data_IF_401070237000
#
_entry.id   IF_401070237000
#
_cell.length_a   1.000
_cell.length_b   1.000
_cell.length_c   1.000
_cell.angle_alpha   90.00
_cell.angle_beta   90.00
_cell.angle_gamma   90.00
#
_symmetry.space_group_name_H-M   'P 1'
#
loop_
_entity.id
_entity.type
_entity.pdbx_description
1 polymer ?
#
# COMPACT_ATOMS: atom_id res chain seq x y z
N UNK A 1 -24.97 34.86 -58.50
CA UNK A 1 -25.60 33.70 -57.68
C UNK A 1 -24.76 32.60 -56.83
N UNK A 2 -23.31 32.22 -56.98
CA UNK A 2 -22.85 31.50 -56.86
C UNK A 2 -22.38 31.55 -55.83
N UNK A 3 -21.63 32.34 -55.27
CA UNK A 3 -20.40 32.83 -54.10
C UNK A 3 -21.14 33.17 -52.98
N UNK A 4 -22.50 33.00 -53.04
CA UNK A 4 -23.24 33.00 -51.69
C UNK A 4 -23.24 31.31 -50.96
N UNK A 5 -23.12 30.42 -52.01
CA UNK A 5 -23.28 28.95 -51.60
C UNK A 5 -21.74 28.67 -51.28
N UNK A 6 -21.08 28.93 -51.69
CA UNK A 6 -19.19 28.38 -51.40
C UNK A 6 -18.75 29.03 -49.79
N UNK A 7 -19.12 30.43 -49.94
CA UNK A 7 -18.56 30.71 -48.66
C UNK A 7 -19.16 30.14 -47.19
N UNK A 8 -20.38 29.69 -46.95
CA UNK A 8 -21.03 28.76 -45.57
C UNK A 8 -20.29 27.46 -45.51
N UNK A 9 -20.18 26.54 -46.56
CA UNK A 9 -19.55 25.60 -46.92
C UNK A 9 -18.00 25.26 -46.81
N UNK A 10 -17.09 26.29 -46.60
CA UNK A 10 -15.91 26.50 -46.13
C UNK A 10 -15.84 26.60 -45.01
N UNK A 11 -16.52 27.53 -44.42
CA UNK A 11 -16.67 28.03 -42.93
C UNK A 11 -17.27 26.90 -42.13
N UNK A 12 -18.55 26.17 -42.48
CA UNK A 12 -18.67 24.83 -42.04
C UNK A 12 -17.62 24.05 -42.10
N UNK A 13 -16.65 23.61 -42.87
CA UNK A 13 -15.41 22.90 -43.07
C UNK A 13 -14.63 23.28 -42.43
N UNK A 14 -13.68 24.19 -42.22
CA UNK A 14 -13.01 25.33 -41.17
C UNK A 14 -13.76 25.05 -40.04
N UNK A 15 -14.81 25.15 -39.73
CA UNK A 15 -15.31 25.10 -37.88
C UNK A 15 -15.43 23.78 -37.45
N UNK A 16 -15.47 23.14 -38.44
CA UNK A 16 -15.32 21.07 -38.43
C UNK A 16 -14.20 20.97 -37.74
N UNK A 17 -13.13 20.98 -38.47
CA UNK A 17 -11.46 20.90 -38.99
C UNK A 17 -10.71 21.40 -37.25
N UNK A 18 -11.37 23.05 -37.15
CA UNK A 18 -11.01 23.52 -36.00
C UNK A 18 -11.72 22.78 -34.69
N UNK A 19 -13.34 22.23 -34.62
CA UNK A 19 -13.68 21.23 -33.60
C UNK A 19 -12.99 19.87 -33.62
N UNK A 20 -12.48 19.29 -34.27
CA UNK A 20 -12.17 17.85 -34.21
C UNK A 20 -10.19 18.24 -33.53
N UNK A 21 -9.63 19.13 -34.58
CA UNK A 21 -8.34 19.75 -34.11
C UNK A 21 -8.56 20.03 -32.22
N UNK A 22 -9.22 20.51 -31.74
CA UNK A 22 -9.48 21.31 -30.58
C UNK A 22 -9.81 19.81 -29.30
N UNK A 23 -10.72 19.64 -30.02
CA UNK A 23 -11.61 18.15 -29.01
C UNK A 23 -10.13 17.07 -29.27
N UNK A 24 -9.23 17.27 -29.95
CA UNK A 24 -8.28 15.97 -29.95
C UNK A 24 -7.03 16.35 -29.22
N UNK A 25 -6.69 17.59 -29.44
CA UNK A 25 -5.87 17.95 -28.46
C UNK A 25 -5.97 18.19 -26.62
N UNK A 26 -7.31 18.51 -26.38
CA UNK A 26 -7.99 18.49 -24.95
C UNK A 26 -8.32 17.17 -24.41
N UNK A 27 -8.40 15.93 -25.44
CA UNK A 27 -8.72 14.75 -25.14
C UNK A 27 -6.97 13.54 -25.02
N UNK A 28 -6.53 14.23 -25.33
CA UNK A 28 -5.23 13.80 -25.71
C UNK A 28 -4.51 14.43 -23.96
N UNK A 29 -4.78 15.73 -23.60
CA UNK A 29 -4.35 16.27 -22.62
C UNK A 29 -4.72 15.58 -21.07
N UNK A 30 -6.40 15.42 -21.26
CA UNK A 30 -7.05 14.08 -20.41
C UNK A 30 -6.10 13.02 -20.07
N UNK A 31 -5.85 11.73 -21.23
CA UNK A 31 -5.63 10.74 -21.45
C UNK A 31 -3.97 11.15 -20.86
N UNK A 32 -3.52 11.76 -20.83
CA UNK A 32 -2.12 11.90 -20.81
C UNK A 32 -2.31 11.85 -18.94
N UNK A 33 -2.75 12.80 -18.23
CA UNK A 33 -3.20 12.88 -16.97
C UNK A 33 -3.46 11.74 -16.17
N UNK A 34 -4.74 11.06 -16.30
CA UNK A 34 -4.91 10.10 -16.37
C UNK A 34 -3.98 8.73 -16.62
N UNK A 35 -3.00 8.42 -17.46
CA UNK A 35 -2.16 7.85 -17.15
C UNK A 35 -1.02 8.23 -16.15
N UNK A 36 -1.43 9.08 -16.35
CA UNK A 36 0.30 9.50 -14.81
C UNK A 36 -0.55 9.28 -13.71
N UNK A 37 -1.46 9.30 -13.23
CA UNK A 37 -2.14 9.27 -12.23
C UNK A 37 -2.68 7.60 -11.81
N UNK A 38 -2.81 6.91 -12.63
CA UNK A 38 -2.80 5.49 -12.54
C UNK A 38 -1.64 4.48 -12.52
N UNK A 39 -0.36 5.26 -13.00
CA UNK A 39 1.14 4.81 -12.88
C UNK A 39 1.38 5.12 -11.25
N UNK A 40 1.09 6.27 -10.93
CA UNK A 40 1.58 6.68 -9.58
C UNK A 40 0.60 5.87 -8.78
N UNK A 41 -0.55 5.42 -9.39
CA UNK A 41 -1.49 4.59 -8.22
C UNK A 41 -1.12 3.46 -7.99
N UNK A 42 -0.29 2.60 -9.20
CA UNK A 42 -0.13 1.37 -9.25
C UNK A 42 1.53 0.87 -8.53
N UNK A 43 2.12 2.34 -8.83
CA UNK A 43 3.70 2.39 -8.16
C UNK A 43 3.70 1.96 -6.09
N UNK A 44 2.67 3.07 -5.99
CA UNK A 44 2.14 3.24 -4.78
C UNK A 44 1.43 1.52 -4.37
N UNK A 45 0.71 1.18 -4.79
CA UNK A 45 0.51 0.35 -4.23
C UNK A 45 1.25 -1.11 -4.15
N UNK A 46 1.94 -1.43 -5.34
CA UNK A 46 3.37 -1.80 -5.15
C UNK A 46 4.21 -2.18 -3.97
N UNK A 47 4.99 -1.10 -4.41
CA UNK A 47 5.23 -0.28 -2.33
C UNK A 47 4.85 -0.94 -1.61
N UNK A 48 3.54 -0.65 -1.05
CA UNK A 48 2.67 -1.27 -0.49
C UNK A 48 2.86 -2.23 -0.09
N UNK A 49 2.26 -3.18 -1.19
CA UNK A 49 2.48 -5.35 -0.96
C UNK A 49 3.60 -5.51 -0.87
N UNK A 50 4.95 -5.36 -1.49
CA UNK A 50 6.34 -5.21 -1.46
C UNK A 50 6.41 -5.23 0.08
N UNK A 51 6.49 -3.93 0.77
CA UNK A 51 6.72 -3.60 1.97
C UNK A 51 6.49 -5.02 3.08
N UNK A 52 4.87 -5.73 2.87
CA UNK A 52 3.58 -6.34 3.20
C UNK A 52 5.10 -7.55 3.76
N UNK A 53 5.17 -7.79 2.49
CA UNK A 53 5.57 -9.44 1.81
C UNK A 53 7.52 -8.87 2.52
N UNK A 54 7.94 -8.15 2.73
CA UNK A 54 9.35 -7.93 3.37
C UNK A 54 9.27 -8.15 4.67
N UNK A 55 8.21 -7.20 5.38
CA UNK A 55 7.85 -7.05 7.13
C UNK A 55 7.83 -8.55 7.06
N UNK A 56 6.83 -9.48 6.48
CA UNK A 56 6.64 -11.25 6.57
C UNK A 56 7.47 -11.80 7.04
N UNK A 57 8.24 -11.69 5.80
CA UNK A 57 9.76 -11.95 5.52
C UNK A 57 10.68 -11.79 6.71
N UNK A 58 11.12 -10.75 7.24
CA UNK A 58 11.76 -10.35 8.59
C UNK A 58 11.06 -10.80 9.41
N UNK A 59 10.14 -11.07 9.71
CA UNK A 59 9.20 -11.82 10.79
C UNK A 59 9.76 -13.21 10.83
N UNK A 60 10.02 -13.77 9.76
CA UNK A 60 10.15 -15.46 9.48
C UNK A 60 11.80 -15.66 9.40
N UNK A 61 12.61 -15.03 8.89
CA UNK A 61 14.00 -14.22 8.80
C UNK A 61 14.68 -14.51 10.58
N UNK A 62 14.05 -13.28 11.32
CA UNK A 62 14.05 -13.52 12.59
C UNK A 62 13.77 -14.60 13.26
N UNK A 63 13.48 -15.72 13.01
CA UNK A 63 12.94 -17.24 13.75
C UNK A 63 13.81 -18.40 12.97
N UNK A 64 15.14 -17.91 12.32
CA UNK A 64 15.60 -18.70 11.66
C UNK A 64 15.44 -19.47 10.51
N UNK A 65 14.32 -18.70 9.87
CA UNK A 65 13.88 -19.13 8.62
C UNK A 65 13.99 -18.75 7.17
N UNK A 66 13.90 -18.24 6.09
CA UNK A 66 14.48 -18.05 4.76
C UNK A 66 14.49 -16.68 4.87
N UNK A 67 15.34 -15.92 4.30
CA UNK A 67 16.30 -14.73 3.98
C UNK A 67 14.77 -14.24 2.95
N UNK A 68 14.77 -12.65 3.37
CA UNK A 68 13.73 -11.89 2.69
C UNK A 68 13.99 -12.13 1.11
N UNK A 69 13.56 -11.91 0.17
CA UNK A 69 13.38 -11.72 -1.32
C UNK A 69 13.79 -10.30 -1.55
N UNK A 70 14.83 -10.03 -1.60
CA UNK A 70 14.95 -8.66 -2.08
C UNK A 70 14.72 -8.09 -3.57
N UNK A 71 14.75 -9.12 -4.68
CA UNK A 71 14.83 -8.38 -5.90
C UNK A 71 13.22 -8.17 -6.05
N UNK A 72 12.02 -8.67 -6.00
CA UNK A 72 11.04 -8.41 -5.85
C UNK A 72 10.68 -6.62 -4.98
N UNK A 73 11.58 -6.23 -4.14
CA UNK A 73 11.46 -5.61 -3.77
C UNK A 73 12.23 -4.20 -4.49
N UNK A 74 13.51 -4.50 -4.80
CA UNK A 74 14.11 -3.65 -5.49
C UNK A 74 13.60 -3.42 -7.03
N UNK A 75 12.53 -4.27 -7.94
CA UNK A 75 11.95 -3.81 -8.54
C UNK A 75 10.75 -2.70 -8.25
N UNK A 76 10.30 -3.07 -7.04
CA UNK A 76 9.12 -1.86 -6.39
C UNK A 76 9.72 -0.77 -7.04
N UNK A 77 10.99 -0.60 -5.64
CA UNK A 77 12.13 1.08 -5.79
C UNK A 77 12.27 1.41 -7.06
N UNK A 78 12.50 0.53 -7.89
CA UNK A 78 13.05 1.06 -9.04
C UNK A 78 11.76 1.39 -9.85
N UNK A 79 10.80 0.80 -9.49
CA UNK A 79 9.60 1.43 -10.63
C UNK A 79 8.96 2.46 -10.09
N UNK A 80 8.93 3.06 -8.34
CA UNK A 80 8.28 4.28 -7.62
C UNK A 80 10.05 5.32 -8.52
N UNK A 81 10.97 4.85 -8.09
CA UNK A 81 11.86 6.23 -8.83
C UNK A 81 11.66 6.59 -10.04
N UNK A 82 11.34 6.18 -10.86
CA UNK A 82 11.19 6.43 -12.42
C UNK A 82 9.52 6.63 -12.43
N UNK A 83 8.53 6.92 -11.72
CA UNK A 83 7.17 6.87 -12.12
C UNK A 83 6.85 8.15 -11.04
N UNK A 84 6.85 8.25 -9.71
CA UNK A 84 6.78 8.82 -8.92
C UNK A 84 7.59 10.74 -8.75
N UNK A 85 7.34 11.54 -7.96
CA UNK A 85 7.88 12.76 -7.60
C UNK A 85 8.92 12.34 -6.35
N UNK A 86 9.65 13.09 -6.03
CA UNK A 86 10.82 13.20 -5.16
C UNK A 86 10.58 12.92 -3.86
N UNK A 87 9.40 13.37 -3.24
CA UNK A 87 8.81 13.53 -2.21
C UNK A 87 8.13 11.70 -1.93
N UNK A 88 7.80 11.14 -2.81
CA UNK A 88 7.44 9.90 -2.73
C UNK A 88 8.38 8.93 -2.43
N UNK A 89 9.70 9.03 -3.60
CA UNK A 89 10.45 8.36 -3.60
C UNK A 89 11.31 8.43 -2.59
N UNK A 90 11.24 9.36 -1.64
CA UNK A 90 11.88 9.67 -0.55
C UNK A 90 11.23 9.24 0.38
N UNK A 91 9.79 8.75 0.43
CA UNK A 91 9.26 8.14 1.63
C UNK A 91 9.45 6.59 1.48
N UNK A 92 9.90 5.84 0.16
CA UNK A 92 10.04 4.36 -0.08
C UNK A 92 11.27 4.47 0.25
N UNK A 93 12.31 4.92 -0.33
CA UNK A 93 13.64 4.79 0.35
C UNK A 93 14.25 5.00 2.05
N UNK A 94 12.50 5.21 2.61
CA UNK A 94 12.63 5.45 4.20
C UNK A 94 12.38 4.45 4.75
N UNK A 95 11.87 3.35 3.77
CA UNK A 95 10.97 2.06 4.20
C UNK A 95 12.10 1.13 4.24
N UNK A 96 13.07 1.48 2.69
CA UNK A 96 14.06 0.55 2.59
C UNK A 96 15.09 0.39 3.74
N UNK A 97 15.75 1.89 4.05
CA UNK A 97 16.27 2.35 4.93
C UNK A 97 16.09 1.23 6.22
N UNK A 98 14.92 1.48 6.92
CA UNK A 98 14.28 0.17 7.69
C UNK A 98 14.40 -0.79 7.60
N UNK A 99 14.05 -1.24 6.41
CA UNK A 99 14.17 -2.93 5.76
C UNK A 99 16.17 -3.49 6.27
N UNK A 100 17.20 -2.60 6.31
CA UNK A 100 18.16 -2.81 5.60
C UNK A 100 18.77 -2.96 7.35
N UNK A 101 18.29 -1.70 8.47
CA UNK A 101 18.67 -1.29 9.26
C UNK A 101 18.11 -2.64 10.13
N UNK A 102 16.89 -2.98 9.93
CA UNK A 102 16.08 -4.29 10.59
C UNK A 102 16.96 -5.75 10.40
N UNK A 103 17.36 -5.72 9.46
CA UNK A 103 18.28 -7.01 8.99
C UNK A 103 19.63 -7.29 9.32
N UNK A 104 20.13 -5.71 9.61
CA UNK A 104 21.55 -5.75 10.28
C UNK A 104 21.19 -5.70 11.64
N UNK A 105 19.68 -5.33 12.44
CA UNK A 105 20.09 -5.68 14.07
C UNK A 105 19.55 -7.09 13.91
N UNK A 106 18.86 -7.90 12.94
CA UNK A 106 18.15 -9.28 12.93
C UNK A 106 19.84 -10.21 12.73
N UNK A 107 20.58 -9.58 12.20
CA UNK A 107 21.65 -10.74 12.04
C UNK A 107 22.78 -10.19 13.21
N UNK A 108 23.10 -9.57 13.50
CA UNK A 108 23.61 -8.74 15.00
C UNK A 108 23.12 -9.65 16.27
N UNK A 109 21.78 -10.38 16.22
CA UNK A 109 21.17 -10.92 17.08
C UNK A 109 20.41 -10.31 17.89
N UNK A 110 20.68 -8.53 17.66
CA UNK A 110 19.59 -7.42 18.60
C UNK A 110 17.90 -7.51 18.49
N UNK A 111 17.72 -8.86 18.01
CA UNK A 111 16.11 -8.55 17.41
C UNK A 111 15.72 -9.91 17.82
N UNK A 112 16.07 -10.55 19.33
CA UNK A 112 15.97 -11.64 19.84
C UNK A 112 15.00 -11.85 21.00
N UNK A 113 14.70 -10.96 21.75
CA UNK A 113 13.55 -10.32 22.40
C UNK A 113 11.95 -10.12 21.52
N UNK A 114 10.91 -10.35 22.15
CA UNK A 114 9.52 -10.30 21.71
C UNK A 114 9.52 -8.31 21.79
N UNK A 115 10.27 -8.04 22.93
CA UNK A 115 10.22 -6.37 22.56
C UNK A 115 11.11 -5.58 21.96
N UNK A 116 11.71 -6.10 21.76
CA UNK A 116 13.18 -5.84 20.25
C UNK A 116 12.24 -5.84 19.20
N UNK A 117 11.68 -6.84 18.68
CA UNK A 117 10.66 -6.89 17.74
C UNK A 117 9.35 -6.38 17.43
N UNK A 118 8.95 -5.71 18.63
CA UNK A 118 8.10 -5.03 18.44
C UNK A 118 8.51 -3.86 18.42
N UNK A 119 9.47 -3.24 19.18
CA UNK A 119 9.94 -1.79 18.52
C UNK A 119 10.90 -2.03 16.89
N UNK A 120 11.29 -2.59 16.17
CA UNK A 120 11.66 -3.25 15.10
C UNK A 120 10.23 -2.92 14.26
N UNK A 121 9.16 -3.46 14.34
CA UNK A 121 7.93 -3.63 13.69
C UNK A 121 7.15 -2.33 14.17
N UNK A 122 7.46 -1.55 14.88
CA UNK A 122 6.62 -0.53 14.97
C UNK A 122 7.74 0.64 14.30
N UNK A 123 8.78 0.57 14.19
CA UNK A 123 9.75 1.50 13.08
C UNK A 123 9.00 1.39 11.83
N UNK A 124 8.72 -0.14 10.92
CA UNK A 124 8.78 -0.56 10.10
C UNK A 124 7.12 0.26 9.44
N UNK A 125 6.09 0.21 10.43
CA UNK A 125 5.20 0.69 10.44
C UNK A 125 4.98 2.08 10.08
N UNK A 126 5.79 3.05 11.33
CA UNK A 126 5.71 4.25 10.41
C UNK A 126 6.13 4.70 9.88
N UNK A 127 7.39 4.33 9.05
CA UNK A 127 8.10 4.46 7.55
C UNK A 127 6.88 4.44 6.77
N UNK A 128 6.21 3.06 6.61
CA UNK A 128 4.64 2.65 5.58
C UNK A 128 4.13 3.80 5.75
N UNK A 129 3.71 3.72 7.16
CA UNK A 129 2.49 4.87 7.38
C UNK A 129 3.06 6.31 6.72
N UNK A 130 3.91 6.72 6.96
CA UNK A 130 4.52 8.15 6.53
C UNK A 130 4.39 8.44 4.95
N UNK A 131 4.98 6.75 3.90
CA UNK A 131 4.74 6.27 2.54
C UNK A 131 3.15 6.88 2.23
N UNK A 132 2.55 5.85 2.64
CA UNK A 132 0.95 6.09 3.00
C UNK A 132 0.37 7.57 2.84
N UNK A 133 0.79 8.41 3.70
CA UNK A 133 0.49 9.40 4.12
C UNK A 133 0.35 10.45 2.86
N UNK A 134 1.76 10.62 2.33
CA UNK A 134 2.88 11.00 1.13
C UNK A 134 1.87 10.99 -0.13
N UNK A 135 1.65 9.18 -0.30
CA UNK A 135 0.80 9.05 -1.52
C UNK A 135 -0.68 9.60 -1.34
N UNK A 136 -1.12 9.72 -0.02
CA UNK A 136 -2.53 10.69 -0.11
C UNK A 136 -2.68 11.80 -0.61
N UNK A 137 -1.25 12.62 0.22
CA UNK A 137 -1.62 13.89 -0.32
C UNK A 137 -1.18 14.49 -1.72
N UNK A 138 -0.20 13.12 -2.59
CA UNK A 138 -0.35 13.27 -3.65
C UNK A 138 -1.28 12.89 -4.77
N UNK A 139 -1.91 11.74 -4.52
CA UNK A 139 -2.74 11.56 -5.60
C UNK A 139 -4.05 12.48 -5.31
N UNK A 140 -4.64 12.38 -4.03
CA UNK A 140 -5.64 12.74 -3.61
C UNK A 140 -5.97 14.46 -3.02
N UNK A 141 -4.62 14.97 -3.10
CA UNK A 141 -4.91 16.60 -2.84
C UNK A 141 -5.58 16.50 -0.67
N UNK A 142 -5.32 15.57 -0.40
CA UNK A 142 -6.14 15.00 0.83
C UNK A 142 -4.62 15.11 1.86
N UNK A 143 -5.02 16.26 2.89
CA UNK A 143 -4.36 16.73 3.96
C UNK A 143 -4.87 15.76 5.40
N UNK A 144 -5.36 15.59 5.45
CA UNK A 144 -6.09 14.14 6.33
C UNK A 144 -5.03 13.26 6.70
N UNK A 145 -4.63 13.26 8.10
CA UNK A 145 -2.88 12.47 8.01
C UNK A 145 -4.37 10.99 8.92
N UNK A 146 -3.85 9.92 7.97
CA UNK A 146 -3.85 8.32 8.57
C UNK A 146 -3.19 8.57 9.90
N UNK A 147 -3.56 7.68 10.82
CA UNK A 147 -2.82 7.37 11.75
C UNK A 147 -2.49 6.04 12.44
N UNK A 148 -3.13 5.20 11.34
CA UNK A 148 -2.86 3.97 11.34
C UNK A 148 -3.15 2.75 10.20
N UNK A 149 -2.76 2.13 9.87
CA UNK A 149 -2.63 1.16 8.42
C UNK A 149 -3.54 0.27 9.02
N UNK A 150 -4.77 -0.28 8.25
CA UNK A 150 -5.95 -0.76 8.54
C UNK A 150 -5.68 -2.46 8.88
N UNK A 151 -4.54 -2.63 9.00
CA UNK A 151 -3.78 -4.55 8.47
C UNK A 151 -3.46 -4.58 10.29
N UNK A 152 -3.56 -3.60 11.10
CA UNK A 152 -3.22 -4.52 12.37
C UNK A 152 -4.48 -5.10 13.19
N UNK A 153 -3.77 -6.36 13.60
CA UNK A 153 -4.66 -7.09 14.81
C UNK A 153 -5.13 -5.83 15.98
N UNK A 154 -6.49 -5.76 16.17
CA UNK A 154 -6.51 -5.24 17.80
C UNK A 154 -5.45 -5.99 18.45
N UNK A 155 -4.41 -5.45 19.86
CA UNK A 155 -4.07 -6.16 20.63
C UNK A 155 -5.23 -6.91 21.91
N UNK A 156 -5.45 -8.25 21.56
CA UNK A 156 -5.73 -9.02 22.41
C UNK A 156 -5.72 -8.84 23.40
N UNK A 157 -7.21 -7.75 24.14
CA UNK A 157 -6.05 -7.77 25.98
C UNK A 157 -6.13 -9.21 26.74
N UNK A 158 -5.49 -9.19 27.19
CA UNK A 158 -5.04 -10.35 28.12
C UNK A 158 -5.73 -11.04 28.35
N UNK A 159 -6.32 -10.57 28.93
CA UNK A 159 -8.60 -10.53 29.60
C UNK A 159 -9.12 -11.78 28.90
N UNK A 160 -9.12 -11.69 27.51
CA UNK A 160 -9.97 -12.28 26.28
C UNK A 160 -8.75 -13.83 26.30
N UNK A 161 -7.96 -13.94 26.81
CA UNK A 161 -7.35 -15.30 27.02
C UNK A 161 -7.45 -16.12 27.79
N UNK A 162 -7.59 -15.52 29.27
CA UNK A 162 -7.87 -16.37 30.43
C UNK A 162 -8.66 -17.14 30.65
N UNK A 163 -9.70 -16.78 29.80
CA UNK A 163 -11.40 -17.68 30.02
C UNK A 163 -11.06 -19.31 29.26
N UNK A 164 -10.73 -20.18 30.47
CA UNK A 164 -11.12 -21.84 30.24
C UNK A 164 -12.79 -21.85 29.68
N UNK A 165 -13.08 -22.52 28.57
CA UNK A 165 -14.35 -22.98 28.06
C UNK A 165 -14.80 -23.51 29.92
N UNK A 166 -16.13 -23.14 30.39
CA UNK A 166 -16.59 -23.26 31.12
C UNK A 166 -16.74 -24.70 31.07
N UNK A 167 -16.02 -25.94 32.11
CA UNK A 167 -16.28 -27.30 32.53
C UNK A 167 -16.98 -27.17 33.09
N UNK A 168 -19.06 -26.89 32.50
CA UNK A 168 -19.96 -26.98 32.99
C UNK A 168 -20.69 -28.47 32.72
N UNK A 169 -20.70 -28.91 33.95
CA UNK A 169 -21.75 -29.82 33.95
C UNK A 169 -21.93 -31.63 33.76
N UNK A 170 -21.12 -32.13 34.08
CA UNK A 170 -21.51 -33.36 34.39
C UNK A 170 -22.40 -34.12 35.17
N UNK A 171 -23.62 -33.89 34.87
CA UNK A 171 -24.95 -34.51 35.30
C UNK A 171 -24.56 -36.21 36.26
N UNK A 172 -25.13 -36.54 36.81
CA UNK A 172 -25.19 -37.53 37.35
C UNK A 172 -26.34 -38.18 36.95
N UNK A 173 -25.63 -39.36 35.82
CA UNK A 173 -26.32 -40.29 35.76
C UNK A 173 -26.77 -41.55 36.54
N UNK A 174 -28.12 -41.09 36.97
CA UNK A 174 -28.83 -41.96 38.14
C UNK A 174 -29.11 -43.53 37.29
N UNK A 175 -28.70 -44.66 37.20
CA UNK A 175 -29.32 -45.57 37.08
C UNK A 175 -30.43 -46.55 38.35
N UNK A 176 -31.46 -46.13 37.73
CA UNK A 176 -32.56 -47.00 39.19
C UNK A 176 -32.62 -47.86 38.19
N UNK A 177 -32.42 -48.93 39.01
CA UNK A 177 -33.29 -50.31 38.69
C UNK A 177 -33.94 -50.72 39.49
N UNK A 178 -35.18 -51.21 38.41
CA UNK A 178 -36.52 -51.62 38.58
C UNK A 178 -36.17 -53.36 37.68
N UNK A 179 -36.37 -54.32 38.84
CA UNK A 179 -37.57 -54.81 39.07
C UNK A 179 -38.12 -55.77 38.33
#
# INVERSE_FOLDING_TARGET
MQLSVILPAVVGMLASLAGVTLGGVLTRRAQAQQWSRDRLTHACLLIMNESSRIQIALHRYQRGKDRPDWVSWNEALATIVLTAPSGLVQAALAIDETFWRTTDEIEAGQASSGQDWERIRASIEAARLAFANRARRELAGRSDVVTRLAARPRPLARRDLAAPPDSGGAGPVGLSGEG
#
